data_IF_058016963532
#
_entry.id   IF_058016963532
#
_cell.length_a   1.000
_cell.length_b   1.000
_cell.length_c   1.000
_cell.angle_alpha   90.00
_cell.angle_beta   90.00
_cell.angle_gamma   90.00
#
_symmetry.space_group_name_H-M   'P 1'
#
loop_
_entity.id
_entity.type
_entity.pdbx_description
1 polymer ?
#
# COMPACT_ATOMS: atom_id res chain seq x y z
N UNK A 1 -12.57 -2.13 6.19
CA UNK A 1 -11.55 -2.48 6.78
C UNK A 1 -11.49 -4.32 6.47
N UNK A 2 -10.61 -3.94 6.39
CA UNK A 2 -9.65 -5.45 5.77
C UNK A 2 -8.56 -5.96 7.42
N UNK A 3 -8.98 -7.24 7.60
CA UNK A 3 -8.55 -7.71 9.03
C UNK A 3 -7.79 -9.16 9.25
N UNK A 4 -7.19 -9.26 9.33
CA UNK A 4 -6.27 -10.75 9.79
C UNK A 4 -6.32 -11.89 8.74
N UNK A 5 -6.18 -11.18 7.12
CA UNK A 5 -5.52 -12.35 5.89
C UNK A 5 -4.30 -11.95 6.11
N UNK A 6 -3.96 -12.99 4.57
CA UNK A 6 -2.93 -13.31 4.50
C UNK A 6 -2.54 -11.74 3.78
N UNK A 7 -3.52 -11.54 2.95
CA UNK A 7 -3.31 -9.85 1.72
C UNK A 7 -4.53 -9.35 2.02
N UNK A 8 -4.87 -8.04 2.35
CA UNK A 8 -6.11 -7.54 2.66
C UNK A 8 -6.73 -7.01 1.47
N UNK A 9 -5.23 -6.07 0.71
CA UNK A 9 -6.12 -6.05 -0.67
C UNK A 9 -4.99 -6.22 -1.73
N UNK A 10 -5.18 -6.89 -3.01
CA UNK A 10 -4.16 -7.48 -3.81
C UNK A 10 -4.96 -6.62 -5.68
N UNK A 11 -3.70 -5.88 -6.00
CA UNK A 11 -3.73 -5.01 -7.16
C UNK A 11 -2.94 -6.07 -7.93
N UNK A 12 -3.44 -6.99 -9.34
CA UNK A 12 -2.30 -7.48 -10.00
C UNK A 12 -3.26 -8.40 -10.94
N UNK A 13 -2.82 -8.87 -11.52
CA UNK A 13 -2.98 -9.63 -13.74
C UNK A 13 -3.92 -8.46 -13.82
N UNK A 14 -3.04 -7.74 -14.47
CA UNK A 14 -3.67 -6.46 -15.09
C UNK A 14 -4.86 -5.54 -14.14
N UNK A 15 -4.99 -5.91 -13.24
CA UNK A 15 -5.80 -4.98 -12.36
C UNK A 15 -5.25 -4.21 -11.44
N UNK A 16 -5.59 -2.91 -10.82
CA UNK A 16 -5.15 -1.49 -10.16
C UNK A 16 -6.03 -2.18 -8.98
N UNK A 17 -5.45 -1.41 -8.04
CA UNK A 17 -6.40 -1.35 -6.73
C UNK A 17 -5.86 0.03 -5.99
N UNK A 18 -7.02 0.94 -6.18
CA UNK A 18 -7.12 1.85 -5.04
C UNK A 18 -7.07 1.80 -3.73
N UNK A 19 -5.97 2.38 -2.64
CA UNK A 19 -6.97 2.59 -1.29
C UNK A 19 -6.69 3.68 -0.54
N UNK A 20 -8.01 4.53 -0.25
CA UNK A 20 -8.23 5.74 -0.18
C UNK A 20 -9.07 5.11 0.94
N UNK A 21 -8.55 6.27 2.16
CA UNK A 21 -9.63 6.24 3.21
C UNK A 21 -9.73 4.64 4.29
N UNK A 22 -9.17 3.66 3.71
CA UNK A 22 -8.90 2.35 4.10
C UNK A 22 -8.13 1.98 5.68
N UNK A 23 -8.49 0.52 6.53
CA UNK A 23 -8.24 0.60 7.26
C UNK A 23 -7.70 -0.80 7.20
N UNK A 24 -6.22 -1.49 7.47
CA UNK A 24 -5.78 -2.59 6.82
C UNK A 24 -4.92 -2.92 8.47
N UNK A 25 -5.31 -4.20 8.96
CA UNK A 25 -5.31 -4.45 10.71
C UNK A 25 -4.83 -6.09 10.14
N UNK A 26 -3.75 -6.43 11.14
CA UNK A 26 -3.51 -7.49 11.38
C UNK A 26 -3.07 -8.70 10.28
N UNK A 27 -2.85 -7.94 9.16
CA UNK A 27 -2.71 -8.56 7.65
C UNK A 27 -1.28 -9.24 7.20
N UNK A 28 -1.23 -10.57 6.62
CA UNK A 28 0.26 -10.65 6.33
C UNK A 28 0.74 -9.17 5.65
N UNK A 29 -0.03 -9.35 4.40
CA UNK A 29 0.34 -7.98 3.32
C UNK A 29 -0.87 -7.07 3.56
N UNK A 30 -0.51 -5.55 4.38
CA UNK A 30 -1.69 -5.07 4.14
C UNK A 30 -2.33 -4.54 3.09
N UNK A 31 -1.43 -3.71 1.73
CA UNK A 31 -1.80 -3.68 0.16
C UNK A 31 -0.92 -3.90 -0.56
N UNK A 32 -1.34 -4.72 -1.71
CA UNK A 32 -0.04 -5.26 -2.38
C UNK A 32 -0.56 -5.27 -3.75
N UNK A 33 0.63 -3.53 -4.42
CA UNK A 33 0.34 -3.62 -5.59
C UNK A 33 1.49 -4.20 -6.87
N UNK A 34 1.03 -5.13 -7.37
CA UNK A 34 1.48 -5.97 -8.21
C UNK A 34 0.63 -5.96 -9.96
N UNK A 35 1.45 -4.91 -10.33
CA UNK A 35 0.40 -4.26 -11.54
C UNK A 35 0.90 -4.44 -12.51
N UNK A 36 1.28 -5.90 -13.07
CA UNK A 36 2.44 -6.25 -13.83
C UNK A 36 1.41 -6.45 -15.76
N UNK A 37 1.74 -5.87 -16.41
CA UNK A 37 1.00 -6.55 -17.70
C UNK A 37 0.11 -4.68 -18.15
N UNK A 38 -0.72 -4.59 -19.19
CA UNK A 38 -1.55 -3.65 -19.55
C UNK A 38 -2.23 -3.11 -18.51
N UNK A 39 -1.96 -2.73 -16.83
CA UNK A 39 -3.05 -2.45 -16.12
C UNK A 39 -2.82 -0.87 -16.38
N UNK A 40 -4.10 0.22 -16.40
CA UNK A 40 -4.22 1.39 -16.43
C UNK A 40 -4.34 1.93 -14.82
N UNK A 41 -3.16 2.92 -14.74
CA UNK A 41 -3.59 3.23 -13.66
C UNK A 41 -4.74 4.27 -13.04
N UNK A 42 -5.46 3.56 -12.16
CA UNK A 42 -6.60 3.80 -11.89
C UNK A 42 -6.66 5.25 -10.57
N UNK A 43 -5.14 6.05 -10.37
CA UNK A 43 -4.68 7.03 -9.60
C UNK A 43 -3.75 6.82 -8.85
N UNK A 44 -3.03 7.89 -8.54
CA UNK A 44 -2.26 7.57 -7.54
C UNK A 44 -1.75 7.81 -6.31
N UNK A 45 -3.49 8.77 -5.67
CA UNK A 45 -3.57 9.03 -4.33
C UNK A 45 -3.61 7.76 -3.52
N UNK A 46 -2.92 7.52 -2.22
CA UNK A 46 -3.53 6.35 -0.97
C UNK A 46 -3.51 6.79 -0.04
N UNK A 47 -3.82 8.24 0.10
CA UNK A 47 -3.65 8.76 1.14
C UNK A 47 -5.27 8.06 2.56
N UNK A 48 -5.21 8.95 3.30
CA UNK A 48 -5.91 9.21 4.78
C UNK A 48 -5.89 7.36 4.86
N UNK A 49 -5.56 6.29 4.58
CA UNK A 49 -5.38 5.02 5.18
C UNK A 49 -4.26 4.80 6.50
N UNK A 50 -5.30 4.08 7.57
CA UNK A 50 -4.33 3.02 8.32
C UNK A 50 -4.21 2.10 8.45
N UNK A 51 -2.70 1.89 8.45
CA UNK A 51 -1.74 0.15 8.02
C UNK A 51 -1.72 0.17 9.60
N UNK A 52 -2.32 -1.18 9.98
CA UNK A 52 -1.50 -1.38 11.60
C UNK A 52 -1.64 -2.89 11.75
N UNK A 53 -0.36 -3.23 12.47
CA UNK A 53 0.04 -4.31 12.66
C UNK A 53 -0.13 -5.22 11.82
N UNK A 54 0.56 -4.68 10.81
CA UNK A 54 0.65 -5.49 9.49
C UNK A 54 2.02 -6.63 9.43
N UNK A 55 2.11 -7.59 9.20
CA UNK A 55 3.81 -7.84 8.54
C UNK A 55 4.03 -6.98 7.39
N UNK A 56 3.60 -6.65 6.48
CA UNK A 56 4.35 -5.53 5.74
C UNK A 56 2.66 -4.63 4.94
N UNK A 57 3.01 -3.33 5.53
CA UNK A 57 2.01 -2.67 5.37
C UNK A 57 1.57 -2.39 3.64
N UNK A 58 2.63 -1.91 3.13
CA UNK A 58 2.66 -1.63 1.77
C UNK A 58 3.38 -2.76 0.92
N UNK A 59 3.24 -3.15 -0.26
CA UNK A 59 3.97 -3.74 -0.58
C UNK A 59 4.18 -3.56 -2.40
N UNK A 60 4.95 -2.35 -2.99
CA UNK A 60 5.10 -2.05 -3.92
C UNK A 60 6.06 -3.30 -5.15
N UNK A 61 5.65 -4.17 -5.59
CA UNK A 61 6.25 -5.83 -6.46
C UNK A 61 6.38 -5.30 -7.79
N UNK A 62 5.57 -4.54 -8.33
CA UNK A 62 5.46 -3.88 -10.04
C UNK A 62 4.41 -3.13 -10.39
N UNK A 63 4.80 -1.71 -10.78
CA UNK A 63 3.97 -0.97 -11.33
C UNK A 63 4.00 -0.43 -12.70
N UNK A 64 3.05 -0.39 -13.44
CA UNK A 64 3.38 0.83 -14.81
C UNK A 64 3.14 1.86 -14.76
N UNK A 65 4.24 2.97 -14.91
CA UNK A 65 4.00 4.31 -15.37
C UNK A 65 5.08 4.52 -14.28
N UNK A 66 5.02 6.17 -14.67
CA UNK A 66 6.58 7.09 -13.44
C UNK A 66 5.46 8.10 -12.48
N UNK A 67 4.32 7.67 -12.55
CA UNK A 67 3.62 8.57 -11.79
C UNK A 67 3.71 8.18 -9.85
N UNK A 68 3.88 9.46 -8.85
CA UNK A 68 4.39 9.04 -7.60
C UNK A 68 3.33 9.04 -7.08
N UNK A 69 3.59 7.50 -5.89
CA UNK A 69 2.16 7.12 -5.15
C UNK A 69 2.04 8.11 -3.89
N UNK A 70 0.92 8.33 -3.83
CA UNK A 70 0.72 9.75 -2.60
C UNK A 70 0.52 9.37 -1.68
N UNK A 71 0.67 8.51 -0.28
CA UNK A 71 0.37 8.22 0.68
C UNK A 71 0.21 9.23 1.68
N UNK A 72 0.12 10.67 1.63
CA UNK A 72 -0.38 11.67 2.50
C UNK A 72 -1.28 11.51 3.57
N UNK A 73 -1.25 11.47 4.59
CA UNK A 73 -2.30 11.27 5.93
C UNK A 73 -2.59 9.73 6.12
N UNK A 74 -1.50 9.22 5.58
CA UNK A 74 -1.73 7.86 6.40
C UNK A 74 -0.97 7.40 7.52
N UNK A 75 -1.57 6.47 7.91
CA UNK A 75 -0.95 6.33 9.70
C UNK A 75 -0.16 4.59 9.37
N UNK A 76 1.01 4.52 9.45
CA UNK A 76 1.50 3.54 9.98
C UNK A 76 1.72 3.04 11.11
N UNK A 77 1.66 1.68 12.12
CA UNK A 77 1.62 1.32 13.52
C UNK A 77 1.59 -0.03 13.73
N UNK A 78 2.65 -0.03 14.50
CA UNK A 78 3.29 -2.13 14.70
C UNK A 78 3.58 -2.94 13.66
N UNK A 79 3.21 -2.40 12.57
CA UNK A 79 3.75 -2.95 11.24
C UNK A 79 5.06 -3.58 11.32
N UNK A 80 5.25 -5.01 10.50
CA UNK A 80 7.16 -5.36 10.72
C UNK A 80 7.61 -4.54 9.29
N UNK A 81 7.13 -4.00 8.60
CA UNK A 81 7.70 -3.32 7.24
C UNK A 81 6.51 -2.62 6.98
N UNK A 82 6.99 -1.14 6.99
CA UNK A 82 5.92 -0.09 6.69
C UNK A 82 5.55 0.11 5.33
N UNK A 83 6.54 0.32 4.66
CA UNK A 83 6.62 0.30 2.66
C UNK A 83 7.88 -0.71 2.03
N UNK A 84 7.32 -1.98 1.58
CA UNK A 84 8.24 -2.55 0.83
C UNK A 84 8.36 -2.45 -0.79
N UNK A 85 9.70 -1.61 -1.44
CA UNK A 85 9.14 -1.73 -2.85
C UNK A 85 10.04 -1.98 -3.21
N UNK A 86 10.19 -3.05 -3.68
CA UNK A 86 11.39 -3.94 -4.74
C UNK A 86 11.34 -3.32 -5.75
N UNK A 87 10.35 -2.36 -6.05
CA UNK A 87 9.87 -2.48 -7.83
C UNK A 87 10.50 -1.00 -8.16
N UNK A 88 11.21 -0.11 -7.02
CA UNK A 88 11.73 0.84 -7.22
C UNK A 88 11.01 1.88 -7.59
N UNK A 89 9.58 1.60 -7.10
CA UNK A 89 8.60 3.00 -7.71
C UNK A 89 8.67 4.17 -7.50
N UNK A 90 8.07 5.87 -7.15
CA UNK A 90 8.37 6.56 -6.71
C UNK A 90 6.92 6.62 -5.68
N UNK A 91 7.13 6.67 -4.09
CA UNK A 91 6.34 6.81 -2.96
C UNK A 91 6.29 8.11 -2.35
N UNK A 92 5.20 8.94 -2.39
CA UNK A 92 5.53 9.94 -1.16
C UNK A 92 4.94 9.59 -0.06
N UNK A 93 6.11 9.71 0.90
CA UNK A 93 6.08 9.56 2.31
C UNK A 93 5.72 10.85 3.31
N UNK A 94 6.06 11.79 2.41
CA UNK A 94 6.71 12.93 3.46
C UNK A 94 5.69 13.51 4.51
N UNK A 95 4.46 13.12 4.36
CA UNK A 95 3.11 13.23 5.45
C UNK A 95 2.62 11.98 6.26
N UNK A 96 3.55 10.86 6.34
CA UNK A 96 2.96 10.02 7.10
C UNK A 96 3.04 9.98 8.24
N UNK A 97 2.24 9.48 9.13
CA UNK A 97 2.66 9.32 10.34
C UNK A 97 2.84 7.84 11.05
N UNK A 98 4.36 7.90 11.31
CA UNK A 98 4.89 6.43 12.06
C UNK A 98 4.43 6.94 13.20
N UNK A 99 4.26 5.49 13.85
CA UNK A 99 3.89 5.52 15.41
C UNK A 99 5.02 3.85 15.92
N UNK A 100 5.66 4.21 16.58
CA UNK A 100 6.24 3.17 17.24
C UNK A 100 5.60 2.53 18.21
N UNK A 101 5.39 1.03 18.67
CA UNK A 101 4.51 0.55 19.47
C UNK A 101 5.54 0.85 20.61
#
# INVERSE_FOLDING_TARGET
MFENWEIGAYGGLGSWVNATGCTFRGNGVGLWLDNRGDATCSGSYYGDSVYEDNGTAVRIAAMPGTETLDFNNCVFRGNRVNVENTAGYAADLSQIVTADN
#
